data_IF_799556895811
#
_entry.id   IF_799556895811
#
_cell.length_a   1.000
_cell.length_b   1.000
_cell.length_c   1.000
_cell.angle_alpha   90.00
_cell.angle_beta   90.00
_cell.angle_gamma   90.00
#
_symmetry.space_group_name_H-M   'P 1'
#
loop_
_entity.id
_entity.type
_entity.pdbx_description
1 polymer ?
#
# COMPACT_ATOMS: atom_id res chain seq x y z
N UNK A 1 7.78 -18.16 0.79
CA UNK A 1 7.57 -16.97 0.08
C UNK A 1 7.06 -15.54 0.44
N UNK A 2 6.79 -14.36 0.06
CA UNK A 2 6.51 -13.13 0.47
C UNK A 2 5.23 -13.34 0.43
N UNK A 3 4.40 -11.91 1.54
CA UNK A 3 3.37 -11.32 1.23
C UNK A 3 3.11 -10.10 1.25
N UNK A 4 2.36 -9.63 0.37
CA UNK A 4 2.41 -8.18 0.54
C UNK A 4 1.02 -7.42 0.72
N UNK A 5 0.73 -6.69 1.54
CA UNK A 5 -0.40 -5.73 1.66
C UNK A 5 -0.29 -4.46 1.02
N UNK A 6 -1.45 -3.93 0.24
CA UNK A 6 -1.32 -2.62 -0.40
C UNK A 6 -2.82 -1.76 -0.53
N UNK A 7 -2.71 -0.20 -0.10
CA UNK A 7 -3.38 0.09 0.31
C UNK A 7 -2.81 1.59 -0.45
N UNK A 8 -4.44 2.30 -1.14
CA UNK A 8 -4.12 3.72 -1.47
C UNK A 8 -4.26 4.62 -0.20
N UNK A 9 -3.90 6.15 -0.75
CA UNK A 9 -3.37 7.47 0.52
C UNK A 9 -4.08 8.84 -0.38
N UNK A 10 -4.32 9.72 0.23
CA UNK A 10 -3.90 10.68 -0.13
C UNK A 10 -4.46 11.89 0.98
N UNK A 11 -4.11 13.12 0.26
CA UNK A 11 -4.99 14.50 0.67
C UNK A 11 -4.55 15.88 0.11
N UNK A 12 -5.60 16.31 0.15
CA UNK A 12 -6.13 17.67 -0.96
C UNK A 12 -5.70 16.74 -2.51
N UNK A 13 -4.50 17.39 -3.08
CA UNK A 13 -3.87 17.55 -4.53
C UNK A 13 -2.85 15.95 -4.46
N UNK A 14 -2.55 15.56 -3.32
CA UNK A 14 -1.43 14.65 -2.92
C UNK A 14 -2.01 13.38 -3.05
N UNK A 15 -2.01 12.08 -3.94
CA UNK A 15 -1.98 11.02 -3.61
C UNK A 15 -0.79 10.12 -3.64
N UNK A 16 -0.96 8.80 -3.23
CA UNK A 16 -0.36 7.89 -3.52
C UNK A 16 -0.65 5.88 -2.67
N UNK A 17 0.40 5.24 -2.38
CA UNK A 17 0.27 4.20 -1.81
C UNK A 17 1.03 4.13 -0.60
N UNK A 18 0.41 2.92 0.26
CA UNK A 18 1.24 2.54 1.17
C UNK A 18 1.35 0.67 0.80
N UNK A 19 2.73 0.26 1.04
CA UNK A 19 2.72 -1.13 0.88
C UNK A 19 3.48 -1.89 2.52
N UNK A 20 3.08 -2.89 2.60
CA UNK A 20 3.66 -4.12 3.49
C UNK A 20 3.95 -4.86 3.04
N UNK A 21 5.35 -5.73 2.96
CA UNK A 21 5.65 -6.61 2.54
C UNK A 21 6.35 -7.62 3.61
N UNK A 22 6.19 -8.91 3.55
CA UNK A 22 6.34 -9.36 4.90
C UNK A 22 6.83 -10.67 4.46
N UNK A 23 7.21 -11.45 5.17
CA UNK A 23 7.21 -13.18 4.76
C UNK A 23 6.17 -13.97 5.25
N UNK A 24 5.91 -15.05 4.93
CA UNK A 24 4.37 -15.65 5.32
C UNK A 24 4.52 -16.10 6.58
N UNK A 25 5.66 -16.34 7.35
CA UNK A 25 5.71 -16.19 9.07
C UNK A 25 4.97 -15.21 9.84
N UNK A 26 5.86 -14.00 9.13
CA UNK A 26 5.38 -12.26 9.56
C UNK A 26 3.95 -12.30 9.32
N UNK A 27 3.53 -12.80 8.48
CA UNK A 27 2.23 -12.37 8.00
C UNK A 27 1.09 -12.83 9.01
N UNK A 28 1.48 -14.52 9.11
CA UNK A 28 0.58 -15.37 9.94
C UNK A 28 0.70 -14.70 11.75
N UNK A 29 1.83 -14.33 11.73
CA UNK A 29 2.32 -13.37 13.35
C UNK A 29 0.89 -12.46 13.12
N UNK A 30 1.36 -11.80 11.95
CA UNK A 30 0.60 -10.34 12.25
C UNK A 30 -0.96 -10.41 12.06
N UNK A 31 -1.03 -11.36 11.42
CA UNK A 31 -2.72 -12.26 11.53
C UNK A 31 -3.17 -12.29 12.63
N UNK A 32 -2.42 -13.30 13.29
CA UNK A 32 -2.77 -13.85 14.46
C UNK A 32 -2.97 -12.94 16.06
N UNK A 33 -1.59 -11.81 15.62
CA UNK A 33 -1.94 -10.67 16.52
C UNK A 33 -3.11 -9.78 16.62
N UNK A 34 -3.11 -9.31 15.55
CA UNK A 34 -4.18 -8.15 14.80
C UNK A 34 -5.65 -8.49 14.76
N UNK A 35 -5.68 -10.28 14.90
CA UNK A 35 -6.96 -10.45 15.03
C UNK A 35 -7.41 -10.99 16.64
N UNK A 36 -6.49 -11.48 17.29
CA UNK A 36 -6.25 -11.33 18.75
C UNK A 36 -6.55 -9.90 19.08
N UNK A 37 -5.85 -8.55 18.86
CA UNK A 37 -6.31 -7.26 19.32
C UNK A 37 -7.61 -6.70 19.15
N UNK A 38 -7.71 -7.03 17.60
CA UNK A 38 -9.44 -6.44 17.50
C UNK A 38 -10.63 -7.40 18.20
N UNK A 39 -10.45 -8.59 19.00
CA UNK A 39 -11.34 -9.38 19.63
C UNK A 39 -11.28 -8.69 20.57
N UNK A 40 -10.13 -8.45 21.53
CA UNK A 40 -10.37 -7.95 22.83
C UNK A 40 -10.84 -6.65 23.04
N UNK A 41 -11.11 -6.01 21.88
CA UNK A 41 -11.42 -4.57 22.07
C UNK A 41 -12.58 -4.26 20.91
N UNK A 42 -13.42 -5.91 21.18
CA UNK A 42 -14.82 -5.97 20.27
C UNK A 42 -14.52 -4.94 18.96
N UNK A 43 -13.48 -4.54 18.44
CA UNK A 43 -13.49 -4.20 16.99
C UNK A 43 -13.78 -5.15 15.71
N UNK A 44 -14.07 -4.55 14.56
CA UNK A 44 -14.59 -5.54 13.25
C UNK A 44 -13.22 -5.49 12.79
N UNK A 45 -12.44 -4.18 12.54
CA UNK A 45 -11.24 -3.91 11.93
C UNK A 45 -10.65 -2.70 12.15
N UNK A 46 -8.83 -2.83 11.99
CA UNK A 46 -8.46 -1.79 12.04
C UNK A 46 -8.16 -0.66 10.62
N UNK A 47 -9.12 0.43 10.84
CA UNK A 47 -9.11 1.14 9.62
C UNK A 47 -8.51 2.61 10.07
N UNK A 48 -7.57 3.27 9.26
CA UNK A 48 -7.25 4.61 9.46
C UNK A 48 -8.13 5.82 9.91
N UNK A 49 -9.38 5.65 8.99
CA UNK A 49 -10.03 6.74 9.05
C UNK A 49 -10.66 6.81 9.91
N UNK A 50 -11.09 5.31 10.15
CA UNK A 50 -12.66 5.67 11.28
C UNK A 50 -11.45 5.35 13.03
N UNK A 51 -10.52 5.06 12.80
CA UNK A 51 -9.46 5.33 14.39
C UNK A 51 -10.02 6.56 14.87
N UNK A 52 -10.44 6.15 15.82
CA UNK A 52 -10.71 7.04 17.37
C UNK A 52 -9.92 7.70 18.34
N UNK A 53 -8.89 8.79 18.53
CA UNK A 53 -8.07 8.95 19.30
C UNK A 53 -8.58 9.47 20.98
N UNK A 54 -9.92 9.56 20.63
CA UNK A 54 -10.27 10.14 21.88
C UNK A 54 -11.05 8.40 22.52
N UNK A 55 -10.96 7.36 22.02
CA UNK A 55 -11.50 6.25 22.68
C UNK A 55 -9.79 5.46 23.21
N UNK A 56 -9.50 5.62 25.23
CA UNK A 56 -8.74 5.11 25.35
C UNK A 56 -7.76 3.88 24.78
N UNK A 57 -9.15 2.91 25.08
CA UNK A 57 -9.63 1.51 24.59
C UNK A 57 -8.79 1.21 23.05
N UNK A 58 -9.47 1.89 21.93
CA UNK A 58 -9.06 1.58 20.68
C UNK A 58 -7.48 2.57 20.74
N UNK A 59 -7.24 3.63 20.68
CA UNK A 59 -5.85 3.92 21.46
C UNK A 59 -4.48 3.27 21.39
N UNK A 60 -4.67 2.29 22.80
CA UNK A 60 -3.90 1.34 23.03
C UNK A 60 -4.01 0.46 22.03
N UNK A 61 -5.07 -0.15 21.46
CA UNK A 61 -4.98 -1.46 20.52
C UNK A 61 -4.32 -1.06 19.63
N UNK A 62 -4.69 0.23 18.93
CA UNK A 62 -3.90 0.75 17.39
C UNK A 62 -2.24 0.99 17.62
N UNK A 63 -1.83 1.19 19.20
CA UNK A 63 -0.05 1.44 19.35
C UNK A 63 0.25 -0.17 19.65
N UNK A 64 -0.68 -1.14 19.84
CA UNK A 64 -0.51 -2.13 19.79
C UNK A 64 -0.48 -2.75 18.46
N UNK A 65 -0.66 -3.04 18.14
CA UNK A 65 -0.82 -3.18 16.05
C UNK A 65 0.18 -2.65 15.67
N UNK A 66 0.67 -1.66 15.60
CA UNK A 66 1.73 -0.65 15.14
C UNK A 66 3.28 -1.06 15.36
N UNK A 67 2.68 -1.44 16.82
CA UNK A 67 4.28 -2.28 17.54
C UNK A 67 4.44 -3.75 16.23
N UNK A 68 3.21 -4.82 16.69
CA UNK A 68 3.30 -5.61 15.76
C UNK A 68 4.00 -5.74 15.07
N UNK A 69 3.30 -4.67 13.62
CA UNK A 69 3.75 -4.40 12.77
C UNK A 69 5.06 -3.93 12.63
N UNK A 70 5.68 -3.57 13.32
CA UNK A 70 7.01 -3.07 13.21
C UNK A 70 7.85 -4.45 13.56
N UNK A 71 7.61 -5.06 14.70
CA UNK A 71 8.17 -5.79 15.52
C UNK A 71 8.01 -7.68 14.25
N UNK A 72 7.30 -7.89 13.79
CA UNK A 72 7.23 -8.53 12.56
C UNK A 72 8.07 -8.16 10.97
N UNK A 73 8.14 -6.86 11.31
CA UNK A 73 9.20 -6.40 9.90
C UNK A 73 10.63 -6.74 10.61
N UNK A 74 10.84 -6.18 11.73
CA UNK A 74 12.20 -6.86 11.96
C UNK A 74 12.88 -7.84 12.07
N UNK A 75 11.82 -8.67 12.99
CA UNK A 75 11.92 -10.09 13.37
C UNK A 75 12.51 -10.91 11.94
N UNK A 76 11.47 -10.76 11.09
CA UNK A 76 11.32 -11.47 9.81
C UNK A 76 11.62 -11.21 8.40
N UNK A 77 12.61 -9.99 8.61
CA UNK A 77 13.39 -9.27 7.45
C UNK A 77 12.32 -9.25 5.69
N UNK A 78 11.78 -7.94 5.97
CA UNK A 78 10.78 -6.98 5.40
C UNK A 78 10.70 -5.39 5.20
N UNK A 79 9.92 -4.97 4.14
CA UNK A 79 9.90 -4.11 3.83
C UNK A 79 8.57 -2.95 4.06
N UNK A 80 8.34 -1.69 4.41
CA UNK A 80 7.27 -1.48 4.56
C UNK A 80 7.44 -0.08 4.00
N UNK A 81 6.37 0.88 3.38
CA UNK A 81 6.68 2.07 2.79
C UNK A 81 5.15 2.71 2.83
N UNK A 82 4.99 3.99 2.90
CA UNK A 82 4.10 4.99 2.24
C UNK A 82 4.85 5.93 1.35
N UNK A 83 4.11 6.12 -0.10
CA UNK A 83 4.75 7.25 -0.53
C UNK A 83 2.94 8.44 -1.32
N UNK A 84 3.68 9.35 -0.82
CA UNK A 84 2.87 10.65 -1.57
C UNK A 84 3.31 11.34 -2.46
N UNK A 85 2.99 11.41 -3.88
CA UNK A 85 3.07 12.69 -5.09
C UNK A 85 2.26 13.46 -5.15
N UNK A 86 2.43 14.54 -5.48
CA UNK A 86 1.74 15.55 -6.15
C UNK A 86 0.47 14.56 -7.37
N UNK A 87 -1.08 15.39 -7.47
CA UNK A 87 -1.80 15.07 -8.34
C UNK A 87 -1.52 14.91 -9.51
N UNK A 88 -0.80 15.75 -9.98
CA UNK A 88 -0.36 15.57 -11.82
C UNK A 88 0.90 14.58 -11.87
N UNK A 89 2.05 14.53 -11.08
CA UNK A 89 3.04 13.09 -10.66
C UNK A 89 1.92 12.03 -10.88
N UNK A 90 1.31 12.30 -9.77
CA UNK A 90 0.16 10.61 -9.52
C UNK A 90 -0.38 10.53 -11.06
N UNK A 91 -0.84 11.10 -11.49
CA UNK A 91 -1.39 10.89 -12.85
C UNK A 91 -0.84 10.43 -14.28
N UNK A 92 0.37 11.51 -14.22
CA UNK A 92 1.13 10.96 -15.20
C UNK A 92 1.79 9.31 -15.17
N UNK A 93 2.02 9.28 -13.58
CA UNK A 93 3.11 7.85 -12.79
C UNK A 93 1.89 6.51 -12.87
N UNK A 94 1.73 6.77 -12.01
CA UNK A 94 0.58 5.73 -11.55
C UNK A 94 -1.17 5.30 -12.33
N UNK A 95 -1.25 6.79 -13.04
CA UNK A 95 -2.92 6.50 -13.73
C UNK A 95 -2.65 6.18 -15.16
N UNK A 96 -2.11 6.89 -15.93
CA UNK A 96 -2.00 7.25 -17.68
C UNK A 96 -0.56 6.39 -17.49
N UNK A 97 0.35 6.50 -17.48
CA UNK A 97 2.02 5.59 -17.50
C UNK A 97 1.47 3.93 -16.89
N UNK A 98 1.36 4.03 -15.88
CA UNK A 98 0.94 2.67 -15.89
C UNK A 98 -0.46 1.91 -16.46
N UNK A 99 -1.33 2.56 -16.85
CA UNK A 99 -2.71 2.17 -17.72
C UNK A 99 -1.73 1.81 -19.22
N UNK A 100 -1.27 2.91 -19.58
CA UNK A 100 -0.55 2.58 -21.18
C UNK A 100 0.27 1.63 -21.52
N UNK A 101 1.32 1.10 -19.84
CA UNK A 101 1.86 0.10 -19.71
C UNK A 101 1.81 -1.92 -19.54
N UNK A 102 0.33 -1.45 -19.33
CA UNK A 102 -0.71 -2.37 -19.05
C UNK A 102 -1.37 -2.81 -20.69
N UNK A 103 -1.79 -1.85 -20.97
CA UNK A 103 -2.34 -1.62 -22.18
C UNK A 103 -1.26 -2.06 -23.01
N UNK A 104 0.49 -1.62 -23.75
CA UNK A 104 1.23 -2.34 -24.20
C UNK A 104 1.25 -3.87 -24.14
N UNK A 105 1.21 -4.02 -22.95
CA UNK A 105 1.45 -5.16 -22.46
C UNK A 105 0.72 -6.36 -22.70
N UNK A 106 -0.50 -5.97 -22.69
CA UNK A 106 -1.86 -6.86 -22.91
C UNK A 106 -1.69 -7.18 -24.44
N UNK A 107 -1.76 -5.97 -25.18
CA UNK A 107 -1.53 -5.59 -26.73
C UNK A 107 -0.59 -7.05 -27.46
N UNK A 108 0.60 -7.17 -26.76
CA UNK A 108 1.24 -7.89 -26.64
C UNK A 108 1.37 -9.29 -26.87
N UNK A 109 -0.16 -10.05 -26.19
CA UNK A 109 -0.37 -10.99 -26.21
C UNK A 109 -2.11 -10.80 -26.65
N UNK A 110 -2.23 -9.77 -27.72
CA UNK A 110 -3.22 -9.63 -28.79
C UNK A 110 -4.16 -9.44 -27.71
N UNK A 111 -4.46 -9.09 -25.77
CA UNK A 111 -5.24 -8.90 -24.92
C UNK A 111 -5.41 -7.39 -24.86
N UNK A 112 -6.94 -7.04 -24.26
CA UNK A 112 -7.13 -5.43 -23.92
C UNK A 112 -7.07 -6.27 -22.27
N UNK A 113 -6.31 -4.51 -21.81
CA UNK A 113 -6.57 -4.77 -20.26
C UNK A 113 -7.89 -4.83 -19.60
N UNK A 114 -8.64 -5.86 -18.86
CA UNK A 114 -9.61 -5.46 -18.03
C UNK A 114 -9.83 -3.92 -16.85
N UNK A 115 -10.89 -2.97 -17.35
CA UNK A 115 -11.04 -2.52 -16.74
C UNK A 115 -10.56 -2.03 -14.85
N UNK A 116 -10.94 -3.26 -14.57
CA UNK A 116 -10.32 -3.58 -12.78
C UNK A 116 -9.00 -3.47 -12.33
N UNK A 117 -8.17 -4.39 -13.42
CA UNK A 117 -6.42 -4.06 -13.65
C UNK A 117 -6.26 -2.66 -14.10
N UNK A 118 -6.30 -2.26 -14.65
CA UNK A 118 -6.42 -0.45 -15.25
C UNK A 118 -6.78 0.07 -13.73
N UNK A 119 -8.31 0.26 -13.21
CA UNK A 119 -8.07 0.91 -11.99
C UNK A 119 -6.91 0.36 -10.91
N UNK A 120 -6.75 -1.15 -10.80
CA UNK A 120 -5.60 -1.24 -10.12
C UNK A 120 -4.20 -1.45 -10.27
N UNK A 121 -4.06 -0.81 -11.47
CA UNK A 121 -2.41 -0.09 -12.28
C UNK A 121 -1.45 0.73 -11.05
N UNK A 122 -1.63 1.60 -10.96
CA UNK A 122 -0.85 2.36 -10.00
C UNK A 122 -0.82 1.97 -8.58
N UNK A 123 -1.70 0.84 -8.04
CA UNK A 123 -0.92 0.09 -6.85
C UNK A 123 -0.23 -1.16 -7.24
N UNK A 124 -0.33 -1.76 -8.34
CA UNK A 124 0.93 -2.99 -8.97
C UNK A 124 2.03 -2.20 -9.28
N UNK A 125 2.19 -0.87 -9.77
CA UNK A 125 3.71 -0.19 -10.19
C UNK A 125 4.06 -0.02 -8.83
N UNK A 126 3.60 0.51 -7.97
CA UNK A 126 3.87 1.02 -6.31
C UNK A 126 4.54 -0.11 -5.84
N UNK A 127 4.04 -1.50 -5.82
CA UNK A 127 4.29 -2.63 -5.51
C UNK A 127 5.90 -3.41 -6.19
N UNK A 128 5.34 -3.19 -7.46
CA UNK A 128 6.67 -3.43 -8.26
C UNK A 128 8.23 -2.99 -7.99
N UNK A 129 7.90 -1.87 -7.81
CA UNK A 129 9.00 -0.63 -7.62
C UNK A 129 9.24 -0.88 -5.87
N UNK A 130 8.70 -0.82 -5.21
CA UNK A 130 9.42 -1.61 -3.74
C UNK A 130 9.30 -3.18 -3.81
N UNK A 131 9.29 -3.66 -4.76
CA UNK A 131 9.84 -5.30 -4.76
C UNK A 131 11.31 -5.15 -5.50
N UNK A 132 11.36 -4.01 -6.20
CA UNK A 132 12.82 -4.00 -7.03
C UNK A 132 14.14 -3.25 -5.69
N UNK A 133 13.42 -3.17 -5.14
CA UNK A 133 14.40 -2.09 -3.69
C UNK A 133 14.79 -3.22 -2.74
N UNK A 134 14.04 -4.39 -2.67
CA UNK A 134 14.43 -5.54 -1.62
C UNK A 134 15.48 -6.62 -2.77
N UNK A 135 16.99 -6.35 -1.96
CA UNK A 135 18.06 -7.41 -2.25
C UNK A 135 17.73 -8.86 -2.63
N UNK A 136 17.88 -9.30 -3.73
CA UNK A 136 17.32 -10.69 -3.98
C UNK A 136 17.96 -11.58 -3.55
N UNK A 137 17.47 -12.95 -3.67
CA UNK A 137 17.50 -14.14 -3.79
C UNK A 137 17.20 -14.75 -4.47
N UNK A 138 17.31 -15.12 -5.95
CA UNK A 138 16.46 -15.46 -7.13
C UNK A 138 15.45 -16.35 -7.54
N UNK A 139 14.92 -16.94 -6.78
CA UNK A 139 13.68 -17.75 -6.26
C UNK A 139 12.59 -17.08 -5.84
N UNK A 140 12.66 -15.59 -5.07
CA UNK A 140 11.34 -15.33 -4.18
C UNK A 140 9.92 -15.23 -4.92
N UNK A 141 9.16 -16.03 -4.41
CA UNK A 141 7.78 -15.62 -4.66
C UNK A 141 7.01 -14.53 -4.34
N UNK A 142 6.08 -13.86 -4.63
CA UNK A 142 5.31 -12.82 -3.95
C UNK A 142 3.26 -13.11 -3.89
N UNK A 143 3.09 -13.01 -2.86
CA UNK A 143 1.52 -13.39 -2.95
C UNK A 143 0.89 -11.98 -2.53
N UNK A 144 0.03 -11.58 -3.30
CA UNK A 144 -0.30 -9.80 -3.26
C UNK A 144 -1.95 -9.89 -2.82
N UNK A 145 -1.79 -8.68 -1.88
CA UNK A 145 -3.31 -8.92 -1.51
C UNK A 145 -3.63 -7.27 -1.28
N UNK A 146 -4.60 -6.64 -2.19
CA UNK A 146 -5.02 -5.61 -2.39
C UNK A 146 -6.52 -5.39 -2.17
N UNK A 147 -6.78 -4.24 -1.04
CA UNK A 147 -8.15 -3.73 -0.92
C UNK A 147 -8.96 -3.48 -1.88
N UNK A 148 -10.20 -3.80 -1.77
CA UNK A 148 -11.55 -4.18 -2.67
C UNK A 148 -12.35 -3.01 -2.18
N UNK A 149 -12.20 -2.28 -0.69
CA UNK A 149 -13.40 -1.34 -0.55
C UNK A 149 -13.42 -0.29 -1.05
N UNK A 150 -12.24 -0.03 -1.88
CA UNK A 150 -12.11 0.74 -3.20
C UNK A 150 -13.51 0.04 -4.38
N UNK A 151 -13.88 1.04 -4.87
CA UNK A 151 -14.91 0.69 -5.80
C UNK A 151 -15.70 -0.48 -6.46
N UNK A 152 -16.60 -0.57 -5.50
CA UNK A 152 -17.60 -1.39 -6.08
C UNK A 152 -17.90 -3.25 -6.71
N UNK A 153 -16.41 -3.58 -6.18
CA UNK A 153 -15.43 -4.86 -6.73
C UNK A 153 -15.91 -6.17 -5.86
N UNK A 154 -17.24 -6.25 -5.36
CA UNK A 154 -18.01 -7.11 -4.83
C UNK A 154 -16.97 -8.71 -5.79
N UNK A 155 -16.81 -8.77 -6.74
CA UNK A 155 -16.38 -10.05 -7.46
C UNK A 155 -15.08 -10.28 -8.23
N UNK A 156 -13.85 -9.19 -7.12
CA UNK A 156 -12.84 -9.28 -8.07
C UNK A 156 -11.30 -10.22 -7.89
N UNK A 157 -12.32 -11.28 -7.10
CA UNK A 157 -11.06 -12.53 -5.95
C UNK A 157 -12.16 -13.69 -6.91
N UNK A 158 -12.93 -13.83 -7.58
CA UNK A 158 -12.94 -15.58 -8.35
C UNK A 158 -14.15 -14.66 -9.87
N UNK A 159 -14.20 -13.27 -9.92
CA UNK A 159 -14.28 -13.15 -11.30
C UNK A 159 -13.46 -13.71 -12.68
N UNK A 160 -14.16 -14.43 -13.55
CA UNK A 160 -14.06 -14.95 -14.90
C UNK A 160 -13.87 -13.45 -15.56
N UNK A 161 -13.07 -12.87 -16.27
CA UNK A 161 -12.76 -12.34 -17.18
C UNK A 161 -12.29 -12.49 -18.24
N UNK A 162 -13.29 -11.73 -19.54
CA UNK A 162 -12.68 -12.25 -20.81
C UNK A 162 -11.48 -11.03 -20.95
N UNK A 163 -10.31 -11.46 -21.43
CA UNK A 163 -8.94 -11.18 -22.13
C UNK A 163 -9.34 -10.66 -23.57
N UNK A 164 -9.70 -10.02 -24.08
CA UNK A 164 -10.47 -9.92 -25.62
C UNK A 164 -8.78 -9.89 -26.79
N UNK A 165 -9.44 -10.66 -27.18
CA UNK A 165 -8.18 -10.96 -28.25
C UNK A 165 -8.44 -11.66 -29.68
N UNK A 166 -7.14 -11.58 -30.22
CA UNK A 166 -7.99 -12.04 -32.29
C UNK A 166 -8.36 -13.54 -32.55
N UNK A 167 -8.36 -14.23 -31.17
CA UNK A 167 -9.08 -15.45 -31.37
C UNK A 167 -9.84 -15.47 -30.33
N UNK A 168 -10.68 -14.92 -29.84
CA UNK A 168 -11.95 -14.10 -29.44
C UNK A 168 -11.34 -14.30 -27.95
N UNK A 169 -12.48 -14.05 -26.94
CA UNK A 169 -11.75 -13.85 -25.71
C UNK A 169 -11.47 -15.07 -24.77
N UNK A 170 -9.99 -14.59 -24.45
CA UNK A 170 -9.64 -15.63 -22.91
C UNK A 170 -10.16 -15.76 -22.17
N UNK A 171 -10.91 -16.48 -21.29
CA UNK A 171 -11.31 -16.33 -19.96
C UNK A 171 -10.27 -17.06 -18.97
N UNK A 172 -10.08 -16.13 -18.02
CA UNK A 172 -8.94 -16.55 -16.75
C UNK A 172 -9.78 -15.95 -15.43
N UNK A 173 -8.81 -15.94 -14.79
CA UNK A 173 -9.63 -14.95 -13.32
C UNK A 173 -8.70 -13.86 -13.42
N UNK A 174 -9.83 -12.76 -12.19
CA UNK A 174 -9.27 -11.23 -12.13
C UNK A 174 -7.72 -11.79 -11.74
N UNK A 175 -7.54 -12.36 -10.48
CA UNK A 175 -6.37 -12.38 -9.72
C UNK A 175 -5.55 -12.87 -10.83
N UNK A 176 -5.65 -13.66 -12.16
CA UNK A 176 -4.11 -13.94 -13.19
C UNK A 176 -3.96 -12.98 -13.89
N UNK A 177 -5.19 -12.16 -14.65
CA UNK A 177 -4.45 -10.69 -15.63
C UNK A 177 -3.88 -10.05 -14.43
N UNK A 178 -4.27 -9.41 -13.41
CA UNK A 178 -3.38 -9.11 -12.76
C UNK A 178 -1.94 -9.65 -11.93
N UNK A 179 -1.69 -10.67 -11.66
CA UNK A 179 -0.50 -11.04 -12.23
C UNK A 179 0.89 -11.35 -13.27
N UNK A 180 -0.27 -11.61 -14.19
CA UNK A 180 -0.06 -11.12 -15.84
C UNK A 180 0.46 -9.83 -15.92
N UNK A 181 -0.26 -9.22 -15.27
CA UNK A 181 0.19 -7.47 -15.50
C UNK A 181 1.40 -6.80 -14.83
N UNK A 182 1.02 -7.23 -13.58
CA UNK A 182 2.21 -7.09 -12.28
C UNK A 182 3.80 -7.80 -12.56
N UNK A 183 3.80 -9.39 -13.00
CA UNK A 183 4.88 -9.52 -13.86
C UNK A 183 5.45 -9.05 -14.95
N UNK A 184 4.53 -8.13 -15.53
CA UNK A 184 5.33 -7.51 -17.23
C UNK A 184 5.85 -6.33 -16.71
N UNK A 185 5.41 -5.71 -15.30
CA UNK A 185 5.54 -4.42 -14.95
C UNK A 185 7.34 -5.08 -14.59
N UNK A 186 7.19 -5.30 -13.68
CA UNK A 186 8.78 -6.36 -13.01
C UNK A 186 9.48 -6.44 -14.11
N UNK A 187 9.24 -7.37 -15.19
CA UNK A 187 10.19 -7.51 -16.66
C UNK A 187 10.71 -6.33 -16.87
N UNK A 188 10.17 -5.06 -16.99
CA UNK A 188 10.11 -3.75 -18.05
C UNK A 188 11.19 -2.99 -17.18
N UNK A 189 10.79 -2.55 -15.81
CA UNK A 189 11.07 -1.36 -15.08
C UNK A 189 11.86 -2.17 -14.11
N UNK A 190 12.02 -3.42 -13.56
CA UNK A 190 12.57 -3.96 -12.17
C UNK A 190 13.08 -5.56 -12.74
N UNK A 191 13.68 -5.70 -13.65
CA UNK A 191 14.22 -6.92 -13.84
C UNK A 191 14.71 -7.76 -12.93
N UNK A 192 15.28 -7.70 -11.98
CA UNK A 192 16.06 -8.27 -10.60
C UNK A 192 14.52 -8.91 -9.85
N UNK A 193 13.74 -8.08 -9.95
CA UNK A 193 12.52 -7.68 -9.25
C UNK A 193 11.94 -9.43 -8.41
N UNK A 194 11.56 -10.00 -7.46
CA UNK A 194 10.79 -11.12 -7.73
C UNK A 194 9.54 -11.42 -8.39
N UNK A 195 9.31 -12.14 -8.94
CA UNK A 195 8.38 -12.66 -9.59
C UNK A 195 7.25 -12.99 -8.37
N UNK A 196 5.69 -12.02 -8.74
CA UNK A 196 4.67 -12.25 -8.37
C UNK A 196 3.80 -13.69 -8.75
N UNK A 197 3.82 -14.44 -7.59
CA UNK A 197 3.49 -15.43 -7.83
C UNK A 197 1.52 -15.97 -8.35
N UNK A 198 0.97 -14.86 -7.22
CA UNK A 198 -0.26 -14.76 -6.88
C UNK A 198 -0.59 -13.28 -6.40
N UNK A 199 -2.16 -12.68 -6.95
CA UNK A 199 -2.30 -11.60 -6.63
C UNK A 199 -3.76 -12.17 -6.25
N UNK A 200 -4.29 -11.89 -4.98
CA UNK A 200 -5.84 -11.58 -4.54
C UNK A 200 -6.23 -10.21 -4.19
N UNK A 201 -7.25 -9.61 -5.00
CA UNK A 201 -7.84 -8.77 -4.61
C UNK A 201 -8.89 -9.34 -3.35
N UNK A 202 -9.28 -8.96 -1.79
CA UNK A 202 -9.96 -9.65 -0.89
C UNK A 202 -10.49 -8.70 -0.13
N UNK A 203 -11.46 -8.32 0.32
CA UNK A 203 -12.04 -7.57 1.41
C UNK A 203 -11.00 -7.39 2.30
N UNK A 204 -10.80 -5.49 2.54
CA UNK A 204 -9.94 -5.01 3.80
C UNK A 204 -10.06 -5.40 4.95
N UNK A 205 -11.56 -6.08 5.84
CA UNK A 205 -11.77 -6.93 6.75
C UNK A 205 -10.93 -7.76 7.05
N UNK A 206 -10.70 -8.63 6.25
CA UNK A 206 -9.72 -9.87 6.05
C UNK A 206 -8.65 -9.89 6.06
N UNK A 207 -8.16 -9.04 5.41
CA UNK A 207 -6.74 -9.31 5.94
C UNK A 207 -6.30 -8.01 6.81
N UNK A 208 -4.92 -8.73 7.75
CA UNK A 208 -4.46 -8.18 8.51
C UNK A 208 -2.84 -6.82 7.78
N UNK A 209 -2.70 -7.47 6.72
CA UNK A 209 -1.83 -6.77 5.84
C UNK A 209 -2.38 -5.84 5.04
N UNK A 210 -3.51 -5.55 4.59
CA UNK A 210 -4.37 -4.69 4.04
C UNK A 210 -4.84 -3.91 4.98
N UNK A 211 -5.33 -3.83 6.29
CA UNK A 211 -5.33 -3.12 7.35
C UNK A 211 -4.42 -2.54 7.77
N UNK A 212 -2.53 -3.45 7.81
CA UNK A 212 -1.75 -2.48 7.91
C UNK A 212 -0.97 -1.24 6.87
N UNK A 213 -1.63 -1.69 5.56
CA UNK A 213 -1.23 -0.36 4.77
C UNK A 213 -1.67 0.43 4.77
N UNK A 214 -3.24 0.19 5.26
CA UNK A 214 -4.19 1.25 5.41
C UNK A 214 -4.02 2.03 6.22
N UNK A 215 -3.88 1.48 7.67
CA UNK A 215 -2.83 2.50 8.64
C UNK A 215 -1.69 3.30 8.67
N UNK A 216 -0.59 2.48 7.60
CA UNK A 216 0.41 3.41 7.13
C UNK A 216 0.13 4.77 6.23
N UNK A 217 -0.99 4.20 5.35
CA UNK A 217 -1.41 5.20 4.57
C UNK A 217 -2.03 6.07 4.59
N UNK A 218 -2.97 6.06 6.46
CA UNK A 218 -4.07 7.30 6.74
C UNK A 218 -2.52 7.78 7.41
N UNK A 219 -1.92 6.75 8.43
CA UNK A 219 -1.54 7.78 9.37
C UNK A 219 0.35 8.51 9.29
N UNK A 220 0.36 8.03 8.01
CA UNK A 220 1.25 8.63 7.15
C UNK A 220 1.49 9.97 6.62
N UNK A 221 -0.24 10.06 6.18
CA UNK A 221 -0.36 11.55 5.78
C UNK A 221 -0.43 12.07 6.79
N UNK A 222 -1.26 11.92 8.53
CA UNK A 222 -1.54 12.82 9.39
C UNK A 222 0.06 12.97 10.51
N UNK A 223 1.45 12.41 9.76
CA UNK A 223 2.46 12.32 10.21
C UNK A 223 2.78 13.39 9.37
N UNK A 224 2.76 13.36 8.04
CA UNK A 224 3.02 14.55 7.34
C UNK A 224 2.18 16.28 7.61
N UNK A 225 1.45 16.01 7.90
CA UNK A 225 0.45 17.02 8.35
C UNK A 225 0.78 17.72 9.79
N UNK A 226 0.98 16.55 10.79
CA UNK A 226 1.29 16.55 12.26
C UNK A 226 3.16 17.38 11.86
N UNK A 227 3.31 17.46 11.50
CA UNK A 227 5.09 18.10 11.24
C UNK A 227 5.11 19.22 10.67
N UNK A 228 3.77 19.32 9.58
CA UNK A 228 3.98 20.78 8.55
C UNK A 228 3.54 21.91 10.11
N UNK A 229 2.81 21.14 10.72
CA UNK A 229 1.92 22.04 11.80
C UNK A 229 2.14 21.97 13.26
N UNK A 230 3.62 21.66 13.65
CA UNK A 230 5.01 22.12 14.64
C UNK A 230 4.62 23.66 14.93
N UNK A 231 4.05 23.63 16.05
CA UNK A 231 4.01 24.97 16.64
C UNK A 231 2.43 25.59 16.77
N UNK A 232 1.11 25.01 16.24
CA UNK A 232 0.25 25.48 16.08
C UNK A 232 -0.53 24.35 16.90
N UNK A 233 -1.50 24.83 17.21
CA UNK A 233 -2.62 24.22 18.42
C UNK A 233 -3.40 23.20 17.41
N UNK A 234 -3.85 22.94 16.18
CA UNK A 234 -4.62 22.42 15.24
C UNK A 234 -4.75 21.20 15.32
N UNK A 235 -3.52 20.31 16.17
CA UNK A 235 -3.28 19.10 15.50
C UNK A 235 -3.09 17.70 16.55
N UNK A 236 -4.09 17.80 17.44
CA UNK A 236 -3.72 16.49 18.21
C UNK A 236 -4.26 15.56 18.00
N UNK A 237 -5.70 14.94 16.99
CA UNK A 237 -5.86 13.89 16.39
C UNK A 237 -4.36 13.59 15.44
N UNK A 238 -4.00 15.01 14.77
CA UNK A 238 -3.22 14.05 13.47
C UNK A 238 -1.88 13.87 14.01
N UNK A 239 -1.47 14.52 15.48
CA UNK A 239 0.25 14.23 16.18
C UNK A 239 -0.34 12.96 16.53
N UNK A 240 -1.66 12.55 17.64
CA UNK A 240 -1.58 10.73 17.66
C UNK A 240 -0.91 10.05 16.52
N UNK A 241 -2.15 10.41 15.81
CA UNK A 241 -1.20 9.28 14.36
C UNK A 241 -0.63 9.05 13.78
N UNK A 242 0.38 10.43 14.06
CA UNK A 242 1.87 10.77 13.54
C UNK A 242 2.58 9.72 14.59
N UNK A 243 2.55 9.64 15.56
CA UNK A 243 3.05 8.86 16.98
C UNK A 243 3.02 7.49 16.62
N UNK A 244 1.65 7.31 16.15
CA UNK A 244 1.37 5.47 15.96
C UNK A 244 2.30 5.66 14.53
N UNK A 245 2.12 6.14 13.43
CA UNK A 245 2.85 5.80 12.26
C UNK A 245 4.64 5.92 12.98
N UNK A 246 4.62 7.28 13.30
CA UNK A 246 6.54 6.87 13.50
C UNK A 246 6.94 5.94 14.82
N UNK A 247 5.80 5.09 15.35
CA UNK A 247 6.69 3.80 16.01
C UNK A 247 6.80 2.59 14.61
N UNK A 248 6.11 2.73 13.81
CA UNK A 248 6.47 1.73 12.97
C UNK A 248 7.13 2.48 11.88
N UNK A 249 7.50 2.98 11.37
CA UNK A 249 8.58 4.01 9.80
C UNK A 249 8.99 4.91 10.61
N UNK A 250 10.42 5.15 10.71
CA UNK A 250 11.25 5.54 11.58
C UNK A 250 11.06 7.28 10.95
N UNK A 251 10.80 8.55 11.79
CA UNK A 251 10.28 9.73 11.65
C UNK A 251 11.56 10.50 10.71
N UNK A 252 11.88 10.27 9.25
CA UNK A 252 12.49 10.95 8.31
C UNK A 252 12.24 12.62 7.93
N UNK A 253 13.05 13.21 7.50
CA UNK A 253 12.75 14.62 8.05
C UNK A 253 12.15 15.04 6.48
N UNK A 254 11.57 16.20 6.41
CA UNK A 254 10.11 16.42 4.90
C UNK A 254 11.36 16.90 4.20
N UNK A 255 11.03 16.56 2.62
CA UNK A 255 12.25 17.20 1.77
C UNK A 255 12.62 19.05 2.05
N UNK A 256 13.45 19.29 1.82
CA UNK A 256 14.00 20.72 2.24
C UNK A 256 13.10 21.65 1.21
N UNK A 257 13.37 21.09 -0.11
CA UNK A 257 12.42 21.94 -1.30
C UNK A 257 11.36 22.12 -1.33
N UNK A 258 10.71 21.24 -0.16
CA UNK A 258 9.11 21.57 -0.49
C UNK A 258 8.17 23.41 0.02
N UNK A 259 7.43 23.46 -0.67
CA UNK A 259 6.43 24.45 -0.03
C UNK A 259 5.20 24.06 0.56
N UNK A 260 5.16 22.64 1.17
CA UNK A 260 3.79 21.99 1.61
C UNK A 260 3.54 22.71 2.72
N UNK A 261 2.22 23.03 3.30
CA UNK A 261 1.63 23.40 3.94
C UNK A 261 0.41 22.41 4.08
N UNK A 262 -0.37 22.76 4.95
CA UNK A 262 -1.42 22.13 5.96
C UNK A 262 -2.84 23.37 5.42
N UNK A 263 -4.08 22.87 5.03
CA UNK A 263 -4.90 24.10 4.80
C UNK A 263 -5.80 24.23 6.10
N UNK A 264 -6.77 24.85 5.55
CA UNK A 264 -7.43 24.41 6.45
C UNK A 264 -8.55 23.68 6.85
N UNK A 265 -8.79 23.10 5.76
CA UNK A 265 -9.63 22.00 5.45
C UNK A 265 -8.53 20.24 6.09
N UNK A 266 -7.57 20.87 6.92
CA UNK A 266 -6.45 19.80 7.06
C UNK A 266 -6.66 18.87 5.92
N UNK A 267 -5.78 19.19 5.05
CA UNK A 267 -5.56 19.25 3.10
C UNK A 267 -4.20 19.00 3.22
N UNK A 268 -3.30 18.39 2.63
CA UNK A 268 -1.76 18.68 2.27
C UNK A 268 -2.36 19.80 0.66
N UNK A 269 -1.32 20.87 1.03
CA UNK A 269 -1.45 21.71 -0.54
C UNK A 269 0.23 22.27 -0.38
N UNK A 270 0.23 22.79 -2.22
CA UNK A 270 2.01 23.12 -2.27
C UNK A 270 2.65 22.31 -3.05
N UNK A 271 3.99 22.00 -3.44
CA UNK A 271 4.30 21.07 -4.61
C UNK A 271 5.64 20.88 -3.48
N UNK A 272 6.20 19.86 -3.89
CA UNK A 272 7.56 19.08 -3.61
C UNK A 272 7.94 18.60 -4.65
N UNK A 273 9.18 18.76 -4.82
CA UNK A 273 10.23 18.76 -5.91
C UNK A 273 10.39 17.30 -6.02
N UNK A 274 10.63 16.08 -5.58
CA UNK A 274 10.63 15.27 -5.08
C UNK A 274 9.51 14.25 -4.47
N UNK A 275 9.17 13.01 -4.66
CA UNK A 275 7.96 12.59 -4.29
C UNK A 275 8.28 12.12 -2.92
N UNK A 276 7.54 12.52 -2.07
CA UNK A 276 7.81 12.18 -1.04
C UNK A 276 7.13 10.98 0.05
N UNK A 277 8.35 10.03 0.32
CA UNK A 277 8.20 8.65 1.02
C UNK A 277 9.02 8.73 1.73
N UNK A 278 8.64 7.64 2.98
CA UNK A 278 8.95 7.16 3.86
C UNK A 278 9.04 5.37 3.56
N UNK A 279 9.91 4.88 3.73
CA UNK A 279 10.44 3.22 3.62
C UNK A 279 11.33 2.71 5.13
N UNK A 280 10.57 2.38 6.04
CA UNK A 280 11.56 1.22 6.72
C UNK A 280 12.17 -0.18 5.47
N UNK A 281 13.16 -0.55 5.98
CA UNK A 281 13.48 -1.59 5.42
C UNK A 281 14.38 -2.34 6.45
N UNK A 282 13.84 -3.70 6.40
CA UNK A 282 14.59 -4.43 7.93
C UNK A 282 14.98 -5.73 7.23
N UNK A 283 16.05 -5.65 7.11
CA UNK A 283 17.07 -6.88 6.72
C UNK A 283 18.02 -7.66 7.86
N UNK A 284 17.25 -8.38 8.19
CA UNK A 284 17.85 -9.55 9.52
C UNK A 284 18.85 -10.04 8.40
N UNK A 285 20.25 -9.71 8.50
CA UNK A 285 21.21 -10.41 8.47
C UNK A 285 21.31 -11.88 8.87
N UNK A 286 21.59 -12.85 7.71
CA UNK A 286 22.16 -14.10 8.00
C UNK A 286 23.43 -13.92 7.39
#
# INVERSE_FOLDING_TARGET
MLRAGVDDCGSGPFKGYACLICSDVGAAELEHTGRELLRRAELARFHGREFNSGCEQELDVYERFARAIRDALERHGQYAAFQLVHGKTHRTVFAEFAGRVADGVLSQFRERAPEFATAKAGALFSLARCLGEIPHHGDTTVAVELDQDQDGDEHAGAAVVGLAGDHGPLLTTASDALVRVANAYKRQLFPAGPAISTLSAGPSASSMLVQAADLLANFGVASVKSRLREGSESGEREAVRARIFESIVPRAPLPASSSLRVTERSELDGTVDDNLRFVLTAFPER
#
